data_IF_835487041763
#
_entry.id   IF_835487041763
#
_cell.length_a   1.000
_cell.length_b   1.000
_cell.length_c   1.000
_cell.angle_alpha   90.00
_cell.angle_beta   90.00
_cell.angle_gamma   90.00
#
_symmetry.space_group_name_H-M   'P 1'
#
loop_
_entity.id
_entity.type
_entity.pdbx_description
1 polymer ?
#
# COMPACT_ATOMS: atom_id res chain seq x y z
N UNK A 1 3.43 -23.75 0.59
CA UNK A 1 3.21 -23.07 -0.27
C UNK A 1 1.78 -22.09 -0.15
N UNK A 2 2.20 -20.86 -0.24
CA UNK A 2 1.19 -20.03 0.26
C UNK A 2 1.06 -19.14 -0.66
N UNK A 3 -0.26 -18.70 -1.35
CA UNK A 3 -0.81 -18.05 -2.77
C UNK A 3 -0.06 -16.30 -2.56
N UNK A 4 0.31 -16.00 -3.00
CA UNK A 4 1.20 -14.40 -2.82
C UNK A 4 0.57 -13.88 -3.92
N UNK A 5 -0.29 -12.81 -4.19
CA UNK A 5 0.05 -11.47 -4.43
C UNK A 5 -1.44 -10.14 -3.29
N UNK A 6 -1.64 -10.74 -2.50
CA UNK A 6 -2.38 -10.43 -1.47
C UNK A 6 -2.03 -8.77 -0.92
N UNK A 7 -1.08 -8.52 -0.55
CA UNK A 7 -0.11 -8.47 0.59
C UNK A 7 -0.29 -6.80 0.90
N UNK A 8 -0.80 -5.92 0.05
CA UNK A 8 -1.52 -4.53 0.04
C UNK A 8 -2.65 -4.25 -0.04
N UNK A 9 -3.48 -5.40 -0.92
CA UNK A 9 -5.24 -5.43 -1.47
C UNK A 9 -5.89 -5.46 0.07
N UNK A 10 -6.62 -4.61 0.58
CA UNK A 10 -7.79 -5.08 1.49
C UNK A 10 -8.66 -5.75 0.75
N UNK A 11 -9.07 -5.91 -0.69
CA UNK A 11 -10.37 -6.42 -1.06
C UNK A 11 -9.46 -7.52 -2.26
N UNK A 12 -10.45 -9.20 -1.91
CA UNK A 12 -9.70 -9.74 -3.02
C UNK A 12 -10.13 -11.46 -2.12
N UNK A 13 -9.85 -12.49 -3.05
CA UNK A 13 -10.71 -13.93 -2.81
C UNK A 13 -9.86 -14.04 -1.03
N UNK A 14 -10.54 -14.51 -0.38
CA UNK A 14 -10.63 -14.30 1.43
C UNK A 14 -9.40 -15.36 1.39
N UNK A 15 -9.95 -16.70 1.13
CA UNK A 15 -9.24 -18.00 0.63
C UNK A 15 -7.44 -17.26 0.07
N UNK A 16 -7.30 -16.29 -0.08
CA UNK A 16 -5.96 -16.10 -0.51
C UNK A 16 -4.99 -15.08 0.34
N UNK A 17 -5.88 -14.67 1.76
CA UNK A 17 -5.55 -13.68 3.11
C UNK A 17 -6.92 -13.74 3.73
N UNK A 18 -6.71 -14.27 4.91
CA UNK A 18 -8.10 -14.05 5.81
C UNK A 18 -8.47 -12.77 6.39
N UNK A 19 -7.61 -11.75 5.83
CA UNK A 19 -8.25 -10.08 6.13
C UNK A 19 -8.19 -9.60 4.95
N UNK A 20 -8.59 -10.29 4.02
CA UNK A 20 -9.10 -10.04 2.39
C UNK A 20 -10.60 -9.84 2.57
N UNK A 21 -11.21 -9.32 1.79
CA UNK A 21 -12.75 -8.94 1.83
C UNK A 21 -12.72 -9.68 0.37
N UNK A 22 -13.99 -10.41 0.61
CA UNK A 22 -14.57 -11.18 -0.93
C UNK A 22 -15.49 -9.92 -1.24
N UNK A 23 -15.61 -9.75 -2.94
CA UNK A 23 -16.52 -8.87 -3.81
C UNK A 23 -17.90 -8.66 -2.76
N UNK A 24 -18.49 -9.47 -2.33
CA UNK A 24 -19.65 -8.63 -1.69
C UNK A 24 -19.71 -8.04 -0.42
N UNK A 25 -18.48 -8.54 0.33
CA UNK A 25 -17.91 -7.25 1.35
C UNK A 25 -17.44 -6.64 1.52
N UNK A 26 -16.73 -6.07 0.02
CA UNK A 26 -15.33 -5.74 -0.12
C UNK A 26 -16.54 -4.27 -0.54
N UNK A 27 -17.52 -3.83 -1.61
CA UNK A 27 -18.26 -3.40 -2.51
C UNK A 27 -19.04 -2.50 -1.01
N UNK A 28 -19.76 -2.55 0.05
CA UNK A 28 -19.99 -1.86 1.00
C UNK A 28 -19.13 -0.91 1.30
N UNK A 29 -17.69 -1.65 2.32
CA UNK A 29 -16.52 -1.13 2.87
C UNK A 29 -16.48 -0.11 1.78
N UNK A 30 -16.06 -0.36 0.48
CA UNK A 30 -15.23 0.95 -0.64
C UNK A 30 -16.70 2.02 -0.87
N UNK A 31 -18.20 1.80 -0.97
CA UNK A 31 -18.71 2.63 -0.89
C UNK A 31 -19.05 3.57 0.41
N UNK A 32 -18.66 2.98 1.92
CA UNK A 32 -18.64 3.62 3.04
C UNK A 32 -17.56 4.50 2.89
N UNK A 33 -15.96 4.29 2.73
CA UNK A 33 -14.68 4.93 2.25
C UNK A 33 -14.95 6.21 1.42
N UNK A 34 -15.88 5.68 0.03
CA UNK A 34 -16.24 6.97 -0.56
C UNK A 34 -17.52 7.87 0.07
N UNK A 35 -18.35 7.77 0.82
CA UNK A 35 -19.48 8.38 1.38
C UNK A 35 -18.20 9.15 2.28
N UNK A 36 -17.22 8.89 3.25
CA UNK A 36 -16.40 9.31 4.09
C UNK A 36 -15.39 10.46 3.21
N UNK A 37 -15.65 10.82 2.20
CA UNK A 37 -14.84 11.41 1.29
C UNK A 37 -13.25 10.71 0.58
N UNK A 38 -12.80 9.51 1.25
CA UNK A 38 -11.64 8.83 0.58
C UNK A 38 -12.29 8.33 -0.50
N UNK A 39 -11.48 9.19 -1.55
CA UNK A 39 -11.54 9.11 -2.85
C UNK A 39 -10.62 8.78 -4.00
N UNK A 40 -9.46 8.44 -2.82
CA UNK A 40 -8.16 8.21 -3.92
C UNK A 40 -7.72 6.37 -3.19
N UNK A 41 -8.12 5.97 -4.46
CA UNK A 41 -8.24 4.26 -3.99
C UNK A 41 -6.61 3.89 -4.80
N UNK A 42 -5.90 2.84 -4.35
CA UNK A 42 -4.65 2.22 -4.50
C UNK A 42 -5.06 1.05 -5.09
N UNK A 43 -4.61 0.31 -5.46
CA UNK A 43 -4.36 -1.01 -6.57
C UNK A 43 -3.29 -1.37 -7.28
N UNK A 44 -2.70 -2.91 -7.62
CA UNK A 44 -1.87 -3.18 -8.78
C UNK A 44 -2.37 -3.93 -9.39
N UNK A 45 -1.78 -4.48 -10.45
CA UNK A 45 -2.60 -5.40 -11.33
C UNK A 45 -2.28 -6.98 -10.76
N UNK A 46 -0.94 -6.59 -10.09
CA UNK A 46 -1.32 -8.65 -9.30
C UNK A 46 -1.24 -8.22 -8.17
N UNK A 47 -2.46 -7.16 -7.25
CA UNK A 47 -3.30 -7.45 -6.34
C UNK A 47 -4.69 -8.12 -5.89
N UNK A 48 -4.21 -9.35 -5.48
CA UNK A 48 -5.03 -10.27 -5.53
C UNK A 48 -5.35 -11.34 -6.73
N UNK A 49 -3.70 -11.09 -7.54
CA UNK A 49 -4.09 -11.60 -9.02
C UNK A 49 -5.11 -11.06 -9.86
N UNK A 50 -5.11 -9.67 -9.95
CA UNK A 50 -6.06 -8.80 -10.68
C UNK A 50 -7.14 -8.77 -10.42
N UNK A 51 -7.86 -9.31 -9.41
CA UNK A 51 -9.49 -9.45 -8.94
C UNK A 51 -9.65 -8.23 -8.18
N UNK A 52 -8.21 -7.06 -7.50
CA UNK A 52 -8.29 -6.29 -6.75
C UNK A 52 -8.91 -4.97 -7.68
N UNK A 53 -8.58 -5.01 -8.90
CA UNK A 53 -9.44 -3.84 -10.00
C UNK A 53 -9.94 -4.00 -10.14
N UNK A 54 -10.47 -5.74 -10.56
CA UNK A 54 -11.99 -6.05 -10.63
C UNK A 54 -13.26 -5.39 -9.93
N UNK A 55 -12.94 -6.14 -8.38
CA UNK A 55 -13.80 -5.40 -7.06
C UNK A 55 -13.99 -4.21 -7.59
N UNK A 56 -12.93 -3.39 -7.62
CA UNK A 56 -12.94 -2.05 -7.58
C UNK A 56 -13.36 -0.97 -8.24
N UNK A 57 -13.86 -1.45 -9.75
CA UNK A 57 -14.46 -1.14 -10.92
C UNK A 57 -15.91 -1.82 -11.46
N UNK A 58 -16.45 -2.97 -9.99
CA UNK A 58 -17.61 -3.14 -9.75
C UNK A 58 -18.58 -2.00 -8.89
N UNK A 59 -17.26 -2.02 -7.71
CA UNK A 59 -18.07 -1.02 -6.74
C UNK A 59 -18.40 0.35 -7.57
N UNK A 60 -17.02 0.94 -8.28
CA UNK A 60 -17.64 1.92 -8.86
C UNK A 60 -19.00 1.64 -9.69
N UNK A 61 -19.73 0.90 -10.88
CA UNK A 61 -20.61 0.55 -11.69
C UNK A 61 -21.50 0.36 -10.30
N UNK A 62 -21.54 -0.73 -9.89
CA UNK A 62 -22.67 -0.87 -8.79
C UNK A 62 -23.56 0.33 -7.80
N UNK A 63 -22.77 1.33 -7.63
CA UNK A 63 -22.55 2.36 -6.98
C UNK A 63 -23.03 4.02 -7.97
N UNK A 64 -23.13 3.48 -8.86
CA UNK A 64 -22.96 5.01 -10.05
C UNK A 64 -21.84 5.85 -9.49
N UNK A 65 -20.69 5.38 -9.08
CA UNK A 65 -19.69 6.67 -8.28
C UNK A 65 -19.23 7.26 -9.44
N UNK A 66 -19.63 8.63 -9.56
CA UNK A 66 -18.83 9.46 -10.51
C UNK A 66 -17.42 9.45 -11.00
N UNK A 67 -17.11 9.04 -11.78
CA UNK A 67 -15.78 8.89 -12.08
C UNK A 67 -14.97 10.33 -11.68
N UNK A 68 -15.11 11.36 -11.88
CA UNK A 68 -14.94 12.57 -12.14
C UNK A 68 -14.40 13.01 -10.06
N UNK A 69 -14.91 12.42 -9.54
CA UNK A 69 -14.98 12.51 -7.79
C UNK A 69 -13.82 11.32 -7.57
N UNK A 70 -13.05 10.59 -8.63
CA UNK A 70 -12.29 9.75 -8.01
C UNK A 70 -10.83 9.91 -8.27
N UNK A 71 -9.71 9.23 -7.45
CA UNK A 71 -8.47 9.16 -8.44
C UNK A 71 -8.20 7.72 -8.08
N UNK A 72 -7.81 7.10 -9.14
CA UNK A 72 -7.22 5.89 -8.82
C UNK A 72 -5.80 5.54 -9.85
N UNK A 73 -5.08 4.78 -8.46
CA UNK A 73 -3.78 4.96 -8.46
C UNK A 73 -3.28 3.26 -9.24
N UNK A 74 -3.08 2.93 -9.67
CA UNK A 74 -3.08 1.11 -10.05
C UNK A 74 -1.35 1.16 -10.53
N UNK A 75 -0.48 0.35 -10.55
CA UNK A 75 1.03 -0.17 -11.10
C UNK A 75 0.57 -1.35 -11.89
N UNK A 76 1.64 -1.73 -12.57
CA UNK A 76 2.00 -2.51 -14.01
C UNK A 76 3.57 -2.91 -13.47
N UNK A 77 3.29 -3.90 -13.51
CA UNK A 77 5.23 -4.62 -13.27
C UNK A 77 4.95 -6.50 -12.75
N UNK A 78 4.21 -7.18 -12.65
CA UNK A 78 4.34 -8.31 -12.06
C UNK A 78 3.18 -8.98 -12.61
N UNK A 79 3.46 -10.45 -13.03
CA UNK A 79 2.62 -11.53 -13.49
C UNK A 79 1.26 -11.78 -12.54
N UNK A 80 0.43 -11.43 -14.07
CA UNK A 80 -0.85 -11.83 -13.32
C UNK A 80 -1.51 -13.06 -14.17
N UNK A 81 -1.69 -14.04 -13.56
CA UNK A 81 -1.87 -15.18 -13.96
C UNK A 81 -3.73 -15.37 -14.20
N UNK A 82 -4.24 -15.49 -15.77
CA UNK A 82 -5.28 -15.57 -16.47
C UNK A 82 -5.73 -16.85 -15.43
N UNK A 83 -5.50 -18.03 -15.15
CA UNK A 83 -6.21 -19.16 -14.83
C UNK A 83 -6.45 -18.59 -13.23
N UNK A 84 -5.98 -17.82 -12.95
CA UNK A 84 -6.17 -17.71 -11.11
C UNK A 84 -5.38 -18.45 -10.38
N UNK A 85 -4.32 -19.14 -10.85
CA UNK A 85 -4.20 -19.80 -9.70
C UNK A 85 -3.04 -19.65 -8.70
N UNK A 86 -2.90 -20.21 -7.47
CA UNK A 86 -1.56 -20.21 -6.74
C UNK A 86 -0.70 -19.61 -7.37
N UNK A 87 0.55 -18.34 -7.28
CA UNK A 87 1.39 -18.14 -8.26
C UNK A 87 2.51 -18.43 -7.10
N UNK A 88 3.69 -18.81 -7.69
CA UNK A 88 5.23 -18.60 -6.93
C UNK A 88 5.54 -17.58 -6.92
N UNK A 89 6.01 -17.26 -5.82
CA UNK A 89 6.50 -15.55 -5.55
C UNK A 89 7.66 -15.30 -6.75
N UNK A 90 8.48 -16.79 -6.41
CA UNK A 90 10.20 -16.74 -7.00
C UNK A 90 9.91 -16.36 -8.89
N UNK A 91 8.66 -16.78 -9.36
CA UNK A 91 8.28 -16.38 -10.74
C UNK A 91 7.93 -15.41 -11.02
N UNK A 92 7.03 -14.61 -10.11
CA UNK A 92 6.03 -13.10 -10.57
C UNK A 92 7.10 -12.38 -11.32
N UNK A 93 8.51 -12.37 -11.20
CA UNK A 93 9.24 -11.28 -11.58
C UNK A 93 10.11 -11.98 -13.16
N UNK A 94 9.58 -13.32 -13.66
CA UNK A 94 9.87 -14.00 -14.93
C UNK A 94 9.23 -13.81 -15.49
N UNK A 95 10.05 -12.88 -16.59
CA UNK A 95 9.45 -12.83 -18.19
C UNK A 95 9.84 -13.75 -19.28
N UNK A 96 9.73 -15.24 -18.86
CA UNK A 96 9.83 -16.23 -20.11
C UNK A 96 8.62 -17.17 -20.26
N UNK A 97 9.42 -18.06 -21.18
CA UNK A 97 7.98 -18.87 -21.56
C UNK A 97 6.96 -18.32 -21.87
N UNK A 98 5.66 -19.54 -21.24
CA UNK A 98 4.17 -18.71 -21.11
C UNK A 98 4.08 -17.74 -20.52
N UNK A 99 4.75 -16.74 -19.70
CA UNK A 99 4.55 -15.33 -19.43
C UNK A 99 5.00 -14.53 -19.66
N UNK A 100 6.11 -14.85 -21.01
CA UNK A 100 6.67 -13.66 -21.80
C UNK A 100 5.70 -12.33 -22.57
N UNK A 101 6.07 -11.24 -22.20
CA UNK A 101 4.84 -10.33 -21.98
C UNK A 101 3.85 -10.00 -20.88
N UNK A 102 4.23 -10.74 -20.14
CA UNK A 102 3.33 -10.55 -19.07
C UNK A 102 4.29 -10.04 -18.29
N UNK A 103 5.21 -9.73 -17.66
CA UNK A 103 5.58 -8.78 -16.58
C UNK A 103 6.58 -8.08 -16.83
N UNK A 104 6.75 -6.74 -16.03
CA UNK A 104 7.33 -5.47 -16.49
C UNK A 104 6.25 -4.75 -16.97
N UNK A 105 6.97 -4.18 -17.72
CA UNK A 105 5.96 -3.14 -18.70
C UNK A 105 6.09 -4.00 -20.33
N UNK A 106 6.13 -4.99 -21.12
CA UNK A 106 6.36 -5.58 -21.63
C UNK A 106 5.43 -5.80 -22.67
N UNK A 107 5.86 -5.39 -24.22
CA UNK A 107 5.06 -6.43 -24.98
C UNK A 107 7.08 -7.35 -25.62
N UNK A 108 7.99 -6.90 -24.92
CA UNK A 108 8.99 -7.97 -24.50
C UNK A 108 9.83 -6.90 -23.24
N UNK A 109 9.66 -5.63 -22.88
CA UNK A 109 9.73 -4.91 -22.09
C UNK A 109 9.90 -3.28 -22.91
N UNK A 110 8.78 -2.91 -22.87
CA UNK A 110 9.04 -1.50 -23.72
C UNK A 110 9.26 -0.75 -22.18
N UNK A 111 9.99 -1.17 -21.68
CA UNK A 111 9.48 -0.24 -20.01
C UNK A 111 10.41 -0.83 -18.67
N UNK A 112 11.87 -1.46 -19.18
CA UNK A 112 12.65 -1.97 -18.28
C UNK A 112 13.01 -1.73 -16.56
N UNK A 113 12.02 -1.03 -16.42
CA UNK A 113 11.83 -0.15 -14.90
C UNK A 113 12.63 -1.04 -14.08
N UNK A 114 13.61 -0.65 -13.74
CA UNK A 114 14.55 -1.30 -12.15
C UNK A 114 15.91 -2.26 -13.02
N UNK A 115 15.77 -2.49 -14.22
CA UNK A 115 16.79 -3.46 -14.78
C UNK A 115 17.97 -2.40 -16.04
N UNK A 116 19.51 -2.20 -15.43
CA UNK A 116 20.54 -1.79 -15.77
C UNK A 116 20.32 -1.48 -17.03
N UNK A 117 19.82 -1.61 -17.95
CA UNK A 117 19.91 -2.46 -19.85
C UNK A 117 19.55 -1.26 -20.66
N UNK A 118 18.03 -0.76 -20.12
CA UNK A 118 17.29 0.14 -21.05
C UNK A 118 17.17 1.45 -20.82
N UNK A 119 17.40 2.33 -21.72
CA UNK A 119 17.99 3.64 -21.37
C UNK A 119 16.59 4.52 -20.57
N UNK A 120 16.91 5.11 -19.69
CA UNK A 120 16.01 5.85 -19.19
C UNK A 120 14.85 6.68 -19.80
N UNK A 121 15.37 7.44 -21.28
CA UNK A 121 14.74 8.34 -22.12
C UNK A 121 14.01 7.73 -22.49
N UNK A 122 14.02 5.98 -22.92
CA UNK A 122 13.09 5.34 -23.30
C UNK A 122 12.10 5.31 -22.83
N UNK A 123 12.33 4.74 -21.56
CA UNK A 123 10.86 5.08 -20.19
C UNK A 123 10.19 6.05 -19.94
N UNK A 124 10.98 7.09 -20.17
CA UNK A 124 10.03 8.02 -20.09
C UNK A 124 9.27 8.55 -20.89
N UNK A 125 9.76 8.19 -22.53
CA UNK A 125 8.91 8.42 -23.56
C UNK A 125 7.70 7.51 -23.50
N UNK A 126 7.99 6.47 -23.24
CA UNK A 126 6.60 5.16 -23.30
C UNK A 126 5.78 5.77 -21.74
N UNK A 127 6.14 5.92 -20.65
CA UNK A 127 4.99 6.98 -20.12
C UNK A 127 4.51 8.28 -20.72
N UNK A 128 5.13 9.01 -20.64
CA UNK A 128 4.46 10.32 -21.61
C UNK A 128 3.47 9.67 -23.01
N UNK A 129 3.75 8.93 -23.95
CA UNK A 129 2.69 8.21 -24.89
C UNK A 129 1.64 7.69 -24.29
N UNK A 130 1.58 7.09 -23.10
CA UNK A 130 0.25 6.83 -22.05
C UNK A 130 -0.25 7.94 -21.86
N UNK A 131 0.45 8.82 -21.12
CA UNK A 131 -0.53 10.37 -21.00
C UNK A 131 -1.07 11.00 -22.19
N UNK A 132 -0.07 11.27 -23.70
CA UNK A 132 -0.69 11.89 -24.52
C UNK A 132 -1.94 10.94 -24.68
N UNK A 133 -1.78 9.45 -24.92
CA UNK A 133 -3.12 8.94 -25.18
C UNK A 133 -4.27 9.10 -24.58
N UNK A 134 -4.15 9.71 -23.03
CA UNK A 134 -5.46 10.03 -22.50
C UNK A 134 -5.96 9.07 -21.50
N UNK A 135 -5.15 8.13 -21.62
CA UNK A 135 -5.47 6.59 -20.87
C UNK A 135 -5.04 7.11 -19.30
N UNK A 136 -3.61 7.68 -18.94
CA UNK A 136 -3.63 8.03 -17.90
C UNK A 136 -3.11 9.63 -17.55
N UNK A 137 -3.39 10.07 -16.86
CA UNK A 137 -3.25 11.68 -16.21
C UNK A 137 -1.61 11.77 -15.68
N UNK A 138 -1.41 11.02 -14.39
CA UNK A 138 -0.36 11.44 -14.26
C UNK A 138 0.79 9.57 -14.11
N UNK A 139 1.76 9.86 -13.94
CA UNK A 139 2.96 8.64 -13.73
C UNK A 139 3.65 9.05 -12.22
N UNK A 140 3.90 8.02 -11.65
CA UNK A 140 4.69 7.82 -10.23
C UNK A 140 5.61 6.51 -10.42
N UNK A 141 6.28 6.40 -9.49
CA UNK A 141 7.26 5.20 -8.58
C UNK A 141 6.67 4.95 -7.71
N UNK A 142 6.84 3.58 -7.17
CA UNK A 142 7.05 2.77 -6.21
C UNK A 142 8.78 2.60 -5.90
N UNK A 143 9.66 2.74 -4.89
CA UNK A 143 10.40 3.17 -4.46
C UNK A 143 10.27 3.30 -2.96
N UNK A 144 11.94 3.36 -2.10
CA UNK A 144 12.53 3.02 -0.93
C UNK A 144 12.95 5.08 -0.61
N UNK A 145 12.91 4.81 0.49
CA UNK A 145 12.73 6.21 0.99
C UNK A 145 13.97 7.19 1.18
N UNK A 146 15.18 6.85 1.61
CA UNK A 146 16.76 7.13 1.68
C UNK A 146 17.00 8.24 1.07
N UNK A 147 16.72 8.02 -0.24
CA UNK A 147 17.19 8.85 -1.25
C UNK A 147 15.85 9.70 -2.00
N UNK A 148 14.71 9.06 -2.11
CA UNK A 148 13.50 9.34 -2.14
C UNK A 148 12.93 10.89 -1.69
N UNK A 149 12.59 10.74 -0.60
CA UNK A 149 11.81 11.48 0.28
C UNK A 149 12.65 12.30 -0.23
N UNK A 150 14.01 13.58 0.56
CA UNK A 150 14.55 14.50 0.11
C UNK A 150 14.25 14.77 -1.49
N UNK A 151 14.82 13.68 -2.73
CA UNK A 151 14.35 14.11 -3.83
C UNK A 151 12.85 15.14 -4.17
N UNK A 152 11.65 13.81 -3.45
CA UNK A 152 10.29 14.21 -3.77
C UNK A 152 9.93 15.45 -3.19
N UNK A 153 10.43 15.80 -2.08
CA UNK A 153 10.39 17.20 -0.99
C UNK A 153 10.63 18.20 -2.05
N UNK A 154 11.99 18.04 -2.89
CA UNK A 154 12.93 19.07 -3.16
C UNK A 154 12.12 19.20 -4.44
N UNK A 155 11.55 18.26 -5.61
CA UNK A 155 10.62 18.31 -6.86
C UNK A 155 9.32 18.81 -6.62
N UNK A 156 8.69 18.55 -5.86
CA UNK A 156 7.38 18.89 -5.54
C UNK A 156 6.15 17.73 -5.36
N UNK A 157 7.27 16.21 -5.86
CA UNK A 157 6.82 14.84 -6.05
C UNK A 157 5.78 14.53 -4.98
N UNK A 158 4.41 14.26 -5.20
CA UNK A 158 3.83 13.68 -3.51
C UNK A 158 4.44 12.37 -3.19
N UNK A 159 4.11 11.91 -2.02
CA UNK A 159 4.71 10.71 -1.27
C UNK A 159 3.46 10.33 -0.23
N UNK A 160 3.35 8.97 -1.22
CA UNK A 160 1.96 8.09 -0.60
C UNK A 160 2.53 6.47 0.07
N UNK A 161 3.32 6.59 0.97
CA UNK A 161 3.57 5.50 1.82
C UNK A 161 2.51 4.09 2.10
N UNK A 162 3.11 3.55 1.83
CA UNK A 162 2.63 1.93 1.86
C UNK A 162 2.62 1.33 3.34
N UNK A 163 2.08 0.51 3.80
CA UNK A 163 2.18 0.01 5.53
C UNK A 163 2.24 1.10 6.20
N UNK A 164 1.27 1.99 6.21
CA UNK A 164 1.41 2.87 7.26
C UNK A 164 1.17 2.67 8.43
N UNK A 165 0.36 1.01 8.32
CA UNK A 165 0.86 0.97 10.31
C UNK A 165 1.26 -0.74 10.15
N UNK A 166 2.36 -0.92 9.46
CA UNK A 166 3.41 -2.14 9.24
C UNK A 166 2.64 -3.01 9.58
N UNK A 167 1.50 -3.19 8.51
CA UNK A 167 0.68 -4.81 8.62
C UNK A 167 -0.06 -4.42 9.65
N UNK A 168 -0.35 -4.03 10.43
CA UNK A 168 -1.40 -3.83 11.65
C UNK A 168 -0.63 -3.52 13.05
N UNK A 169 0.73 -3.90 13.31
CA UNK A 169 1.40 -3.65 14.28
C UNK A 169 1.76 -2.56 14.83
N UNK A 170 1.43 -1.26 14.51
CA UNK A 170 1.29 -0.05 14.86
C UNK A 170 -0.37 0.07 15.18
N UNK A 171 -0.93 -0.74 15.10
CA UNK A 171 -2.54 -0.63 15.46
C UNK A 171 -2.56 -1.39 16.90
N UNK A 172 -2.07 -1.74 17.51
CA UNK A 172 -1.93 -2.51 18.77
C UNK A 172 -1.03 -2.65 19.72
N UNK A 173 -1.33 -3.11 21.32
CA UNK A 173 -0.08 -2.66 22.25
C UNK A 173 0.72 -3.87 21.38
N UNK A 174 2.43 -3.79 21.72
CA UNK A 174 2.96 -4.96 21.44
C UNK A 174 2.70 -6.03 21.80
N UNK A 175 2.13 -6.09 22.58
CA UNK A 175 2.11 -7.83 23.40
C UNK A 175 0.29 -8.06 22.83
N UNK A 176 -0.24 -7.64 21.87
CA UNK A 176 -1.35 -8.43 21.34
C UNK A 176 -1.07 -8.66 19.74
N UNK A 177 -1.67 -10.10 19.93
CA UNK A 177 -1.71 -10.62 18.86
C UNK A 177 -3.03 -11.51 18.22
N UNK A 178 -3.41 -10.54 19.08
CA UNK A 178 -5.04 -11.57 18.61
C UNK A 178 -5.69 -11.21 16.85
N UNK A 179 -5.17 -10.39 16.12
CA UNK A 179 -5.55 -10.41 14.71
C UNK A 179 -5.19 -11.25 13.69
N UNK A 180 -5.97 -11.54 12.95
CA UNK A 180 -5.64 -12.82 11.80
C UNK A 180 -4.76 -12.81 10.99
N UNK A 181 -4.41 -11.24 11.09
CA UNK A 181 -2.92 -11.12 9.99
C UNK A 181 -1.73 -11.29 10.32
N UNK A 182 -1.95 -10.54 12.14
CA UNK A 182 -0.77 -10.93 12.79
C UNK A 182 -0.39 -12.52 12.77
N UNK A 183 -1.24 -13.23 13.30
CA UNK A 183 -1.15 -14.51 13.23
C UNK A 183 -0.92 -15.43 11.86
N UNK A 184 -1.40 -14.94 10.88
CA UNK A 184 -1.35 -15.85 9.61
C UNK A 184 0.03 -15.24 8.49
N UNK A 185 0.28 -14.05 8.62
CA UNK A 185 0.90 -12.96 7.70
C UNK A 185 2.74 -13.46 7.75
N UNK A 186 3.10 -14.27 6.84
CA UNK A 186 4.49 -14.41 7.13
C UNK A 186 5.54 -13.10 6.64
N UNK A 187 4.86 -12.27 6.18
CA UNK A 187 5.62 -11.26 5.35
C UNK A 187 5.28 -9.91 6.79
N UNK A 188 4.62 -9.61 7.38
CA UNK A 188 4.69 -9.18 8.61
C UNK A 188 5.34 -9.64 9.42
N UNK A 189 5.48 -11.02 10.17
CA UNK A 189 6.53 -11.43 10.70
C UNK A 189 7.75 -11.44 10.02
N UNK A 190 8.04 -11.29 9.33
CA UNK A 190 9.52 -10.91 8.76
C UNK A 190 9.96 -9.81 8.33
N UNK A 191 9.40 -8.75 8.42
CA UNK A 191 9.12 -6.91 8.14
C UNK A 191 9.21 -6.52 9.62
N UNK A 192 8.31 -6.54 9.89
CA UNK A 192 7.93 -5.94 11.85
C UNK A 192 7.98 -7.01 12.76
N UNK A 193 8.31 -7.89 12.87
CA UNK A 193 8.69 -9.24 13.87
C UNK A 193 9.89 -10.02 14.09
N UNK A 194 10.97 -9.63 12.99
CA UNK A 194 12.17 -10.04 12.26
C UNK A 194 13.37 -9.57 13.75
N UNK A 195 14.50 -9.39 13.14
CA UNK A 195 15.63 -9.43 14.17
C UNK A 195 15.73 -7.68 15.28
N UNK A 196 14.84 -6.74 14.87
CA UNK A 196 15.10 -5.89 15.80
C UNK A 196 13.58 -5.18 16.64
N UNK A 197 13.45 -6.45 17.32
CA UNK A 197 12.36 -6.43 18.14
C UNK A 197 12.67 -5.43 19.16
N UNK A 198 13.49 -5.01 19.83
CA UNK A 198 13.50 -4.12 20.94
C UNK A 198 13.40 -2.78 20.29
N UNK A 199 13.79 -2.40 18.90
CA UNK A 199 13.32 -1.22 18.56
C UNK A 199 11.93 -0.65 18.03
N UNK A 200 11.44 -1.81 17.52
CA UNK A 200 10.41 -2.07 16.94
C UNK A 200 8.96 -1.81 18.28
N UNK A 201 9.30 -3.02 19.10
CA UNK A 201 8.85 -2.96 20.38
C UNK A 201 8.91 -1.21 20.82
N UNK A 202 9.76 -0.62 21.05
CA UNK A 202 10.10 0.92 21.63
C UNK A 202 9.02 2.04 21.14
N UNK A 203 9.09 1.67 19.32
CA UNK A 203 7.92 2.52 18.58
C UNK A 203 6.98 2.10 18.82
N UNK A 204 6.40 1.13 19.17
CA UNK A 204 4.95 0.48 19.04
C UNK A 204 4.36 1.22 20.46
N UNK A 205 5.29 0.97 21.68
CA UNK A 205 5.35 1.31 22.95
C UNK A 205 4.93 3.26 22.76
N UNK A 206 5.66 3.31 22.21
CA UNK A 206 5.56 5.49 22.22
C UNK A 206 4.33 5.60 21.44
N UNK A 207 3.98 4.97 20.25
CA UNK A 207 3.04 5.20 19.62
C UNK A 207 1.17 4.98 20.94
N UNK A 208 1.57 3.34 21.46
CA UNK A 208 1.06 3.73 22.72
C UNK A 208 0.67 4.69 23.28
N UNK A 209 1.59 4.94 23.88
CA UNK A 209 1.86 6.44 25.05
C UNK A 209 1.11 7.44 24.54
N UNK A 210 1.47 7.82 23.68
CA UNK A 210 0.62 9.01 22.79
C UNK A 210 -0.70 8.47 22.52
N UNK A 211 -1.20 7.62 21.95
CA UNK A 211 -2.89 6.73 21.80
C UNK A 211 -3.29 7.19 23.09
N UNK A 212 -2.94 6.50 24.18
CA UNK A 212 -3.57 6.78 25.19
C UNK A 212 -3.63 8.34 25.53
N UNK A 213 -2.54 9.03 25.82
CA UNK A 213 -2.84 10.64 26.01
C UNK A 213 -3.53 11.23 25.72
N UNK A 214 -3.85 11.19 24.20
CA UNK A 214 -4.66 12.21 23.43
C UNK A 214 -6.17 11.16 23.76
N UNK A 215 -6.32 9.84 24.06
CA UNK A 215 -7.69 9.25 24.00
C UNK A 215 -7.78 8.87 22.33
N UNK A 216 -7.36 8.48 21.49
CA UNK A 216 -7.45 7.97 20.19
C UNK A 216 -6.74 6.89 20.11
N UNK A 217 -6.92 6.27 18.48
CA UNK A 217 -6.76 4.85 18.61
C UNK A 217 -5.27 5.13 17.86
N UNK A 218 -4.36 4.14 17.98
CA UNK A 218 -2.80 3.80 18.04
C UNK A 218 -2.38 4.12 16.36
N UNK A 219 -3.85 3.95 15.54
CA UNK A 219 -3.56 4.22 14.29
C UNK A 219 -3.57 5.66 13.74
N UNK A 220 -4.45 5.93 14.30
CA UNK A 220 -4.25 7.79 14.57
C UNK A 220 -3.09 8.79 14.64
N UNK A 221 -2.01 7.61 15.40
CA UNK A 221 -0.94 8.44 16.14
C UNK A 221 0.05 7.90 14.45
N UNK A 222 0.05 7.27 14.44
CA UNK A 222 0.65 6.82 13.54
C UNK A 222 0.20 7.46 12.36
N UNK A 223 -0.64 7.29 12.33
CA UNK A 223 -1.26 7.95 10.47
C UNK A 223 -0.40 9.48 10.18
N UNK A 224 -1.13 10.14 11.40
CA UNK A 224 -1.30 11.30 11.80
C UNK A 224 0.37 12.05 11.62
N UNK A 225 1.32 10.80 12.18
CA UNK A 225 3.03 11.33 11.97
C UNK A 225 3.05 11.18 10.44
N UNK A 226 2.70 10.17 9.86
CA UNK A 226 2.86 10.16 8.26
C UNK A 226 2.39 11.23 7.57
N UNK A 227 0.96 12.50 7.70
CA UNK A 227 0.35 13.37 7.57
C UNK A 227 1.40 14.56 7.80
N UNK A 228 1.91 14.88 9.11
CA UNK A 228 2.93 15.95 9.34
C UNK A 228 4.20 15.94 8.73
N UNK A 229 4.79 14.82 8.35
CA UNK A 229 5.49 14.78 7.33
C UNK A 229 5.34 14.90 6.00
N UNK A 230 4.26 15.23 5.32
CA UNK A 230 3.65 15.75 4.14
C UNK A 230 3.39 14.58 3.62
N UNK A 231 3.03 13.57 3.97
CA UNK A 231 3.04 12.14 3.27
C UNK A 231 1.06 12.20 3.10
N UNK A 232 0.60 10.94 1.96
CA UNK A 232 -0.71 10.52 1.91
C UNK A 232 -0.75 9.17 2.29
N UNK A 233 -0.58 8.66 3.44
CA UNK A 233 -0.84 7.30 3.48
C UNK A 233 -1.97 6.45 2.91
N UNK A 234 -1.38 5.75 2.96
CA UNK A 234 -2.06 4.15 2.27
C UNK A 234 -3.02 3.66 3.38
N UNK A 235 -3.92 3.60 3.79
CA UNK A 235 -4.66 2.93 4.63
C UNK A 235 -5.00 1.82 4.52
N UNK A 236 -4.86 0.66 5.20
CA UNK A 236 -6.01 -0.60 5.33
C UNK A 236 -7.58 -0.57 5.79
N UNK A 237 -8.18 -0.41 4.45
CA UNK A 237 -9.95 0.12 5.38
C UNK A 237 -10.88 -0.80 5.52
N UNK A 238 -10.63 -2.53 5.68
CA UNK A 238 -11.07 -3.48 5.46
C UNK A 238 -12.68 -3.32 6.40
N UNK A 239 -12.77 -2.41 7.18
CA UNK A 239 -14.10 -1.82 8.32
C UNK A 239 -14.06 -0.57 8.35
N UNK A 240 -15.83 -0.20 8.45
CA UNK A 240 -16.30 1.20 8.53
C UNK A 240 -15.53 1.68 9.61
N UNK A 241 -14.75 1.16 10.86
CA UNK A 241 -14.02 1.64 11.96
C UNK A 241 -12.46 2.21 11.67
N UNK A 242 -12.33 0.97 10.59
CA UNK A 242 -10.99 1.67 10.53
C UNK A 242 -11.18 2.82 9.52
N UNK A 243 -12.05 3.18 8.41
CA UNK A 243 -12.53 4.57 7.69
C UNK A 243 -12.81 5.34 8.23
N UNK A 244 -13.24 5.13 9.71
CA UNK A 244 -13.27 6.83 10.39
C UNK A 244 -11.72 6.98 11.51
N UNK A 245 -11.33 5.82 11.67
CA UNK A 245 -10.29 6.34 12.04
C UNK A 245 -8.79 7.10 11.07
N UNK A 246 -9.20 6.69 10.06
CA UNK A 246 -8.51 7.14 9.08
C UNK A 246 -9.15 8.23 9.01
N UNK A 247 -10.01 8.83 8.74
CA UNK A 247 -10.57 10.01 8.50
C UNK A 247 -10.02 11.11 9.59
N UNK A 248 -10.19 10.25 10.25
CA UNK A 248 -9.65 11.23 11.76
C UNK A 248 -8.18 11.68 12.55
N UNK A 249 -7.67 10.82 11.68
CA UNK A 249 -6.22 11.34 11.66
C UNK A 249 -5.93 12.56 10.78
N UNK A 250 -6.76 12.51 9.31
CA UNK A 250 -6.44 13.66 8.75
C UNK A 250 -6.85 14.98 9.70
N UNK A 251 -7.50 14.91 11.07
CA UNK A 251 -7.71 16.12 12.03
C UNK A 251 -6.19 15.92 12.62
N UNK A 252 -5.69 15.47 12.59
CA UNK A 252 -4.42 15.35 13.99
C UNK A 252 -3.78 15.86 13.84
N UNK A 253 -3.77 16.42 15.26
CA UNK A 253 -2.82 17.73 15.14
C UNK A 253 -1.37 17.53 16.44
N UNK A 254 -0.96 16.59 16.37
CA UNK A 254 0.65 15.97 16.51
C UNK A 254 1.88 17.24 16.89
N UNK A 255 1.77 17.67 18.12
CA UNK A 255 2.76 18.84 18.24
C UNK A 255 4.04 18.21 17.63
N UNK A 256 5.11 19.80 17.07
CA UNK A 256 6.05 19.33 17.06
C UNK A 256 7.40 18.69 18.24
N UNK A 257 6.74 18.56 19.44
CA UNK A 257 7.77 18.03 20.45
C UNK A 257 7.11 16.24 20.05
N UNK A 258 5.69 16.24 19.99
CA UNK A 258 5.15 14.55 20.14
C UNK A 258 5.96 14.11 18.46
N UNK A 259 5.92 15.00 17.86
CA UNK A 259 6.53 14.58 16.20
C UNK A 259 8.36 13.72 16.91
N UNK A 260 9.04 14.95 17.49
CA UNK A 260 10.05 14.66 17.73
C UNK A 260 10.28 13.57 18.80
N UNK A 261 9.07 13.33 19.92
CA UNK A 261 9.14 12.15 20.46
C UNK A 261 8.92 11.09 19.64
N UNK A 262 8.16 10.42 18.42
CA UNK A 262 8.33 9.30 17.66
C UNK A 262 9.44 9.63 17.16
N UNK A 263 10.12 10.01 16.79
CA UNK A 263 11.34 10.23 15.74
C UNK A 263 12.62 9.81 16.44
N UNK A 264 12.73 9.67 17.96
CA UNK A 264 14.39 9.55 18.71
C UNK A 264 14.69 8.14 18.23
N UNK A 265 13.28 7.58 18.31
CA UNK A 265 13.91 5.60 18.49
C UNK A 265 13.79 5.52 16.57
N UNK A 266 13.68 6.32 15.67
CA UNK A 266 14.04 5.91 14.31
C UNK A 266 15.44 5.18 14.00
N UNK A 267 15.28 4.24 13.49
CA UNK A 267 16.88 3.96 13.23
C UNK A 267 16.47 2.97 11.90
N UNK A 268 17.65 3.67 10.23
CA UNK A 268 17.05 3.21 9.09
C UNK A 268 17.20 1.70 8.82
N UNK A 269 16.49 1.09 8.40
CA UNK A 269 16.14 -0.78 8.07
C UNK A 269 17.08 -0.55 6.57
N UNK A 270 17.08 -1.87 6.89
CA UNK A 270 17.92 -2.26 5.25
C UNK A 270 16.78 -2.42 4.60
N UNK A 271 16.80 -1.80 2.95
CA UNK A 271 16.30 -1.79 2.04
C UNK A 271 16.10 -3.62 1.85
N UNK A 272 14.72 -3.97 1.61
CA UNK A 272 14.40 -5.18 1.03
C UNK A 272 15.04 -5.41 -0.48
N UNK A 273 15.52 -6.31 -1.26
CA UNK A 273 15.65 -6.20 -2.51
C UNK A 273 13.72 -6.38 -3.12
N UNK A 274 13.43 -5.69 -3.78
CA UNK A 274 12.10 -5.95 -4.63
C UNK A 274 12.63 -5.60 -5.74
#
# INVERSE_FOLDING_TARGET
>A
MTPYNHRESMVGPSVLGPWLLDKDEALPVLKYAFDKGINTWDVADTYSNGESEGILGAAIKHYNIPRSKLVIMSKCFQFVDEEKGPIDPATLTSNNGPRVNRVGLSRKHILDAGGHDVPPKEIMKALNDVIESGKVRYTGASSEEREMNPDCNYTGVGLFPWSSLAAGVLAHSWTDRTDAREQKDPFLKLLFRGEDQNTNRAVVDRVEELAQKQGVAMANIAQSWLIAKGCMPICGLEREERIDQAVEALQGTLSDEEIKYLEELYVPKMSFPF
#
